data_IF_694725256627
#
_entry.id   IF_694725256627
#
_cell.length_a   1.000
_cell.length_b   1.000
_cell.length_c   1.000
_cell.angle_alpha   90.00
_cell.angle_beta   90.00
_cell.angle_gamma   90.00
#
_symmetry.space_group_name_H-M   'P 1'
#
loop_
_entity.id
_entity.type
_entity.pdbx_description
1 polymer ?
#
# COMPACT_ATOMS: atom_id res chain seq x y z
N UNK A 1 35.11 -84.15 -15.83
CA UNK A 1 34.67 -84.94 -17.00
C UNK A 1 33.31 -85.09 -17.41
N UNK A 2 32.45 -84.35 -18.14
CA UNK A 2 31.33 -84.80 -18.77
C UNK A 2 29.86 -84.76 -17.47
N UNK A 3 29.26 -83.60 -18.12
CA UNK A 3 27.64 -84.17 -18.63
C UNK A 3 27.47 -85.50 -19.04
N UNK A 4 26.25 -85.39 -18.14
CA UNK A 4 24.74 -86.06 -18.87
C UNK A 4 23.58 -85.83 -17.85
N UNK A 5 22.58 -85.56 -18.65
CA UNK A 5 21.19 -84.59 -18.50
C UNK A 5 19.57 -85.90 -18.14
N UNK A 6 19.62 -85.53 -17.26
CA UNK A 6 17.57 -85.54 -17.22
C UNK A 6 16.94 -87.20 -17.58
N UNK A 7 15.36 -87.51 -17.44
CA UNK A 7 14.49 -85.92 -16.23
C UNK A 7 13.65 -87.11 -15.55
N UNK A 8 12.87 -86.03 -14.39
CA UNK A 8 11.64 -85.73 -13.96
C UNK A 8 10.96 -87.44 -13.62
N UNK A 9 10.18 -87.08 -12.42
CA UNK A 9 8.55 -87.79 -12.61
C UNK A 9 7.78 -86.69 -12.20
N UNK A 10 6.24 -86.62 -12.40
CA UNK A 10 5.30 -85.93 -12.60
C UNK A 10 4.49 -85.44 -10.97
N UNK A 11 4.47 -84.21 -10.40
CA UNK A 11 3.88 -83.70 -9.33
C UNK A 11 2.28 -83.27 -9.81
N UNK A 12 1.50 -83.77 -8.93
CA UNK A 12 0.37 -83.63 -9.57
C UNK A 12 -0.69 -82.08 -8.47
N UNK A 13 -1.33 -81.91 -9.61
CA UNK A 13 -2.15 -80.06 -9.72
C UNK A 13 -3.19 -80.13 -8.74
N UNK A 14 -3.13 -79.00 -7.99
CA UNK A 14 -4.08 -78.87 -6.59
C UNK A 14 -4.37 -77.01 -6.59
N UNK A 15 -5.86 -76.44 -7.16
CA UNK A 15 -6.09 -75.22 -7.24
C UNK A 15 -6.69 -74.95 -5.62
N UNK A 16 -4.91 -73.68 -5.56
CA UNK A 16 -5.00 -72.79 -4.20
C UNK A 16 -5.49 -71.07 -4.33
N UNK A 17 -6.12 -70.86 -4.69
CA UNK A 17 -6.69 -69.69 -4.12
C UNK A 17 -5.47 -68.42 -4.04
N UNK A 18 -5.13 -67.64 -5.41
CA UNK A 18 -4.35 -66.56 -5.59
C UNK A 18 -5.72 -65.63 -4.42
N UNK A 19 -4.87 -64.98 -3.48
CA UNK A 19 -5.40 -64.06 -2.81
C UNK A 19 -4.19 -62.96 -2.75
N UNK A 20 -4.92 -61.87 -3.70
CA UNK A 20 -4.79 -60.50 -4.20
C UNK A 20 -4.95 -59.94 -3.25
N UNK A 21 -3.31 -59.53 -2.55
CA UNK A 21 -3.76 -58.35 -1.17
C UNK A 21 -3.84 -56.87 -2.25
N UNK A 22 -4.57 -56.49 -2.05
CA UNK A 22 -4.77 -54.78 -2.62
C UNK A 22 -4.86 -54.31 -1.24
N UNK A 23 -3.64 -53.58 -1.27
CA UNK A 23 -3.29 -52.50 -0.17
C UNK A 23 -4.17 -50.97 -0.76
N UNK A 24 -4.97 -51.09 -0.36
CA UNK A 24 -6.11 -50.33 -0.65
C UNK A 24 -5.26 -48.65 0.25
N UNK A 25 -4.40 -47.93 -0.28
CA UNK A 25 -3.36 -46.96 0.08
C UNK A 25 -5.36 -46.08 0.31
N UNK A 26 -5.43 -45.85 0.99
CA UNK A 26 -6.70 -44.49 1.52
C UNK A 26 -5.99 -43.61 2.30
N UNK A 27 -5.65 -42.45 1.34
CA UNK A 27 -4.95 -41.16 1.46
C UNK A 27 -6.50 -40.28 2.12
N UNK A 28 -6.32 -40.47 3.13
CA UNK A 28 -7.17 -40.25 3.93
C UNK A 28 -6.99 -37.80 3.32
N UNK A 29 -7.98 -37.57 2.27
CA UNK A 29 -8.17 -36.63 1.91
C UNK A 29 -9.51 -36.86 3.30
N UNK A 30 -8.71 -35.21 4.20
CA UNK A 30 -9.88 -35.20 5.40
C UNK A 30 -10.87 -33.70 4.74
N UNK A 31 -11.71 -33.72 4.39
CA UNK A 31 -12.31 -32.65 3.86
C UNK A 31 -12.16 -31.57 4.77
N UNK A 32 -11.47 -30.34 4.63
CA UNK A 32 -11.47 -29.37 5.43
C UNK A 32 -13.30 -29.14 5.51
N UNK A 33 -13.67 -29.69 6.61
CA UNK A 33 -14.95 -28.96 7.29
C UNK A 33 -14.60 -27.75 6.99
N UNK A 34 -16.09 -26.87 6.83
CA UNK A 34 -16.60 -25.06 6.79
C UNK A 34 -16.87 -25.51 8.05
N UNK A 35 -16.94 -24.99 9.54
CA UNK A 35 -17.09 -24.67 10.68
C UNK A 35 -18.18 -23.32 10.39
N UNK A 36 -19.02 -23.32 11.24
CA UNK A 36 -20.43 -21.73 10.91
C UNK A 36 -19.07 -20.78 11.58
N UNK A 37 -18.38 -20.49 12.73
CA UNK A 37 -17.64 -19.98 12.95
C UNK A 37 -15.88 -19.43 12.02
N UNK A 38 -16.23 -20.19 10.81
CA UNK A 38 -15.02 -19.64 10.13
C UNK A 38 -15.32 -18.63 9.09
N UNK A 39 -14.50 -17.59 8.66
CA UNK A 39 -14.41 -16.43 7.48
C UNK A 39 -14.16 -17.25 6.50
N UNK A 40 -15.42 -16.97 5.34
CA UNK A 40 -15.42 -18.20 4.31
C UNK A 40 -14.81 -17.22 3.23
N UNK A 41 -14.05 -17.68 2.03
CA UNK A 41 -13.65 -17.11 0.76
C UNK A 41 -15.13 -17.03 -0.23
N UNK A 42 -15.84 -16.14 -0.17
CA UNK A 42 -17.37 -16.10 -1.08
C UNK A 42 -16.76 -15.56 -2.49
N UNK A 43 -16.99 -14.92 -2.84
CA UNK A 43 -16.56 -14.16 -4.59
C UNK A 43 -15.52 -14.27 -4.60
N UNK A 44 -15.11 -14.51 -5.70
CA UNK A 44 -13.53 -14.57 -6.25
C UNK A 44 -13.40 -14.75 -8.01
N UNK A 45 -12.79 -13.45 -8.28
CA UNK A 45 -12.21 -13.40 -9.85
C UNK A 45 -10.60 -13.04 -9.79
N UNK A 46 -10.13 -13.66 -10.85
CA UNK A 46 -8.65 -13.22 -10.97
C UNK A 46 -7.32 -14.24 -9.55
N UNK A 47 -6.75 -14.02 -10.36
CA UNK A 47 -5.77 -14.76 -9.30
C UNK A 47 -5.84 -14.80 -8.26
N UNK A 48 -6.09 -15.87 -7.20
CA UNK A 48 -6.19 -15.50 -5.70
C UNK A 48 -5.71 -16.20 -5.08
N UNK A 49 -4.60 -16.77 -4.04
CA UNK A 49 -4.43 -17.47 -3.93
C UNK A 49 -4.39 -17.69 -2.04
N UNK A 50 -3.83 -18.82 -1.45
CA UNK A 50 -4.29 -18.83 0.08
C UNK A 50 -2.98 -19.63 0.20
N UNK A 51 -2.42 -19.09 1.27
CA UNK A 51 -1.12 -19.66 2.25
C UNK A 51 -1.80 -20.11 3.43
N UNK A 52 -2.04 -21.43 3.70
CA UNK A 52 -2.67 -21.74 4.61
C UNK A 52 -1.57 -22.22 6.20
N UNK A 53 -1.49 -21.84 7.10
CA UNK A 53 -0.79 -21.68 8.24
C UNK A 53 -0.15 -23.32 8.63
N UNK A 54 1.03 -23.24 8.42
CA UNK A 54 2.13 -24.52 8.00
C UNK A 54 2.44 -25.12 6.86
N UNK A 55 1.51 -24.24 6.02
CA UNK A 55 2.21 -24.84 4.44
C UNK A 55 3.13 -24.00 4.06
N UNK A 56 4.22 -24.78 2.88
CA UNK A 56 5.32 -23.96 2.54
C UNK A 56 5.17 -22.80 1.44
N UNK A 57 4.07 -23.51 0.67
CA UNK A 57 3.39 -22.49 -0.61
C UNK A 57 2.33 -22.63 -0.76
N UNK A 58 1.64 -21.23 -1.08
CA UNK A 58 0.15 -20.57 -1.84
C UNK A 58 -0.29 -21.59 -2.50
N UNK A 59 -1.30 -21.77 -2.38
CA UNK A 59 -2.26 -23.00 -3.51
C UNK A 59 -3.55 -21.74 -3.80
N UNK A 60 -3.81 -21.83 -5.22
CA UNK A 60 -5.07 -21.18 -5.74
C UNK A 60 -6.28 -21.76 -4.99
N UNK A 61 -6.94 -20.64 -4.67
CA UNK A 61 -8.20 -20.41 -3.63
C UNK A 61 -9.18 -21.42 -4.60
N UNK A 62 -9.95 -22.22 -3.50
CA UNK A 62 -11.34 -23.25 -4.11
C UNK A 62 -12.52 -22.13 -3.56
N UNK A 63 -14.03 -22.40 -4.40
CA UNK A 63 -14.92 -21.72 -4.13
C UNK A 63 -15.56 -21.98 -2.46
N UNK A 64 -15.81 -21.22 -1.81
CA UNK A 64 -16.05 -21.42 -0.53
C UNK A 64 -15.33 -21.81 0.76
N UNK A 65 -13.99 -21.59 0.02
CA UNK A 65 -12.39 -21.97 1.04
C UNK A 65 -12.55 -21.20 2.48
N UNK A 66 -12.66 -21.89 3.71
CA UNK A 66 -12.23 -21.74 4.95
C UNK A 66 -11.39 -20.61 5.05
N UNK A 67 -11.17 -19.87 5.78
CA UNK A 67 -9.80 -19.37 6.59
C UNK A 67 -10.06 -19.33 8.25
N UNK A 68 -8.66 -19.42 8.45
CA UNK A 68 -8.64 -19.40 9.73
C UNK A 68 -6.62 -18.65 10.24
N UNK A 69 -7.10 -18.40 12.14
CA UNK A 69 -6.20 -17.79 12.39
C UNK A 69 -4.88 -18.51 11.87
N UNK A 70 -3.83 -17.69 11.92
CA UNK A 70 -2.41 -17.53 10.84
C UNK A 70 -2.52 -17.65 9.29
N UNK A 71 -3.55 -18.01 8.47
CA UNK A 71 -4.11 -18.12 7.03
C UNK A 71 -3.91 -17.04 6.24
N UNK A 72 -3.20 -16.84 5.06
CA UNK A 72 -2.83 -15.79 4.47
C UNK A 72 -3.66 -15.94 2.77
N UNK A 73 -3.80 -15.00 2.38
CA UNK A 73 -4.43 -14.72 1.09
C UNK A 73 -3.46 -13.47 -0.23
N UNK A 74 -3.67 -13.77 -1.05
CA UNK A 74 -2.54 -13.32 -1.82
C UNK A 74 -3.63 -13.05 -3.42
N UNK A 75 -3.76 -11.88 -3.91
CA UNK A 75 -4.97 -11.44 -5.02
C UNK A 75 -3.44 -10.89 -5.96
N UNK A 76 -3.51 -11.61 -6.78
CA UNK A 76 -2.55 -10.53 -8.24
C UNK A 76 -3.02 -9.67 -8.48
N UNK A 77 -2.40 -9.24 -9.99
CA UNK A 77 -2.95 -7.97 -10.66
C UNK A 77 -4.04 -8.19 -11.67
N UNK A 78 -5.07 -8.91 -11.54
CA UNK A 78 -6.25 -9.18 -11.59
C UNK A 78 -7.38 -10.21 -10.52
N UNK A 79 -6.69 -10.30 -9.27
CA UNK A 79 -6.96 -10.51 -8.09
C UNK A 79 -8.13 -9.73 -7.49
N UNK A 80 -9.26 -10.74 -6.83
CA UNK A 80 -10.72 -9.92 -6.22
C UNK A 80 -11.16 -11.14 -5.21
N UNK A 81 -11.19 -10.64 -4.06
CA UNK A 81 -12.44 -11.69 -3.40
C UNK A 81 -12.89 -10.96 -2.04
N UNK A 82 -13.95 -11.39 -2.01
CA UNK A 82 -15.08 -11.12 -0.95
C UNK A 82 -14.73 -11.89 0.12
N UNK A 83 -13.86 -11.53 1.60
CA UNK A 83 -13.80 -12.77 2.68
C UNK A 83 -15.51 -12.56 3.32
N UNK A 84 -15.94 -13.72 3.71
CA UNK A 84 -17.56 -13.85 3.98
C UNK A 84 -16.82 -13.59 6.13
N UNK A 85 -17.19 -13.21 7.02
CA UNK A 85 -17.08 -13.33 8.43
C UNK A 85 -18.64 -13.75 8.92
N UNK A 86 -18.57 -14.74 9.79
CA UNK A 86 -19.91 -15.20 10.45
C UNK A 86 -20.69 -14.64 11.08
N UNK A 87 -20.47 -13.21 11.60
CA UNK A 87 -21.29 -12.07 11.94
C UNK A 87 -22.12 -11.16 11.03
N UNK A 88 -21.47 -11.54 9.69
CA UNK A 88 -22.15 -10.61 8.65
C UNK A 88 -21.11 -9.54 8.32
N UNK A 89 -20.10 -9.44 8.85
CA UNK A 89 -19.61 -8.63 8.32
C UNK A 89 -18.81 -9.07 6.78
N UNK A 90 -17.88 -8.41 5.91
CA UNK A 90 -17.56 -8.42 4.99
C UNK A 90 -16.02 -7.96 4.83
N UNK A 91 -15.08 -8.22 3.91
CA UNK A 91 -13.74 -7.69 3.88
C UNK A 91 -13.63 -7.94 2.47
N UNK A 92 -13.15 -7.16 1.44
CA UNK A 92 -12.78 -7.50 0.45
C UNK A 92 -11.59 -6.79 -0.06
N UNK A 93 -10.61 -7.83 -0.94
CA UNK A 93 -9.51 -7.29 -1.18
C UNK A 93 -9.28 -7.53 -2.92
N UNK A 94 -8.64 -6.21 -2.96
CA UNK A 94 -8.48 -6.00 -4.65
C UNK A 94 -7.44 -6.19 -5.10
N UNK A 95 -6.86 -5.99 -6.45
CA UNK A 95 -5.90 -6.37 -6.81
C UNK A 95 -4.62 -5.86 -6.18
N UNK A 96 -3.20 -7.13 -6.35
CA UNK A 96 -2.06 -6.51 -5.43
C UNK A 96 -1.97 -6.68 -3.90
N UNK A 97 -3.25 -7.25 -3.47
CA UNK A 97 -2.66 -7.29 -2.22
C UNK A 97 -2.61 -8.86 -1.64
N UNK A 98 -1.70 -8.17 -0.09
CA UNK A 98 -1.55 -9.54 0.59
C UNK A 98 -2.11 -9.40 2.16
N UNK A 99 -3.26 -10.20 2.36
CA UNK A 99 -3.89 -10.38 3.65
C UNK A 99 -3.74 -11.14 4.50
N UNK A 100 -3.31 -11.34 5.73
CA UNK A 100 -3.25 -12.46 6.46
C UNK A 100 -4.67 -11.88 8.05
N UNK A 101 -4.71 -13.69 8.21
CA UNK A 101 -6.00 -13.55 9.54
C UNK A 101 -4.86 -13.92 10.86
N UNK A 102 -4.50 -12.88 11.25
CA UNK A 102 -3.99 -12.78 12.54
C UNK A 102 -4.79 -14.30 13.82
N UNK A 103 -5.96 -13.53 13.74
CA UNK A 103 -6.69 -13.84 14.85
C UNK A 103 -7.91 -13.94 14.38
N UNK A 104 -8.96 -14.27 14.68
CA UNK A 104 -10.66 -14.35 14.56
C UNK A 104 -10.77 -15.40 15.83
N UNK A 105 -11.97 -14.71 16.52
CA UNK A 105 -12.91 -15.30 17.46
C UNK A 105 -14.32 -15.08 16.91
N UNK A 106 -14.75 -15.63 16.57
CA UNK A 106 -16.27 -15.73 15.76
C UNK A 106 -17.41 -15.04 16.74
N UNK A 107 -17.42 -16.01 18.15
CA UNK A 107 -18.03 -16.16 19.47
C UNK A 107 -17.92 -14.71 19.99
N UNK A 108 -16.76 -14.05 19.95
CA UNK A 108 -16.80 -13.03 20.88
C UNK A 108 -16.53 -11.68 19.75
N UNK A 109 -16.82 -12.38 18.53
CA UNK A 109 -16.80 -11.15 17.41
C UNK A 109 -15.89 -10.47 17.44
N UNK A 110 -14.60 -10.82 17.43
CA UNK A 110 -13.25 -10.70 17.60
C UNK A 110 -12.09 -10.43 16.09
N UNK A 111 -11.16 -9.96 16.46
CA UNK A 111 -10.69 -10.24 15.11
C UNK A 111 -9.17 -9.28 15.07
N UNK A 112 -8.39 -9.91 14.76
CA UNK A 112 -7.03 -8.76 14.30
C UNK A 112 -6.67 -9.65 12.68
N UNK A 113 -6.40 -8.78 12.11
CA UNK A 113 -6.64 -8.84 10.45
C UNK A 113 -4.68 -7.71 10.40
N UNK A 114 -4.10 -7.99 9.71
CA UNK A 114 -3.08 -7.25 8.29
C UNK A 114 -3.31 -7.59 6.99
N UNK A 115 -3.06 -5.92 6.70
CA UNK A 115 -2.80 -5.96 5.32
C UNK A 115 -1.59 -5.71 5.13
N UNK A 116 -0.83 -6.75 4.63
CA UNK A 116 0.79 -6.26 4.14
C UNK A 116 1.22 -5.65 3.18
N UNK A 117 0.04 -5.05 1.93
CA UNK A 117 -0.03 -4.65 1.12
C UNK A 117 -1.30 -4.64 0.24
N UNK A 118 -1.37 -3.84 -0.65
CA UNK A 118 -2.36 -3.57 -1.62
C UNK A 118 -3.76 -2.54 -0.52
N UNK A 119 -5.12 -3.09 -1.36
CA UNK A 119 -5.99 -2.59 -0.74
C UNK A 119 -7.59 -3.10 -0.50
N UNK A 120 -8.01 -2.56 0.37
CA UNK A 120 -9.07 -3.64 0.99
C UNK A 120 -10.28 -2.80 1.41
N UNK A 121 -11.77 -2.93 1.27
CA UNK A 121 -12.86 -2.30 1.87
C UNK A 121 -13.68 -3.45 2.90
N UNK A 122 -13.69 -3.01 4.21
CA UNK A 122 -14.37 -3.94 5.15
C UNK A 122 -15.24 -2.67 5.39
N UNK A 123 -16.53 -3.63 5.42
CA UNK A 123 -17.96 -3.50 5.97
C UNK A 123 -18.03 -4.61 7.43
N UNK A 124 -18.43 -3.98 8.29
CA UNK A 124 -18.40 -4.62 9.42
C UNK A 124 -20.12 -4.45 9.93
N UNK A 125 -20.55 -5.44 10.28
CA UNK A 125 -21.24 -5.27 11.15
C UNK A 125 -21.62 -4.53 12.33
N UNK A 126 -22.63 -3.77 12.17
CA UNK A 126 -23.04 -3.02 13.26
C UNK A 126 -24.11 -3.83 14.19
N UNK A 127 -23.97 -3.99 15.65
CA UNK A 127 -24.86 -4.08 16.76
C UNK A 127 -24.44 -3.76 18.44
N UNK A 128 -25.31 -2.87 18.45
CA UNK A 128 -25.81 -2.39 19.72
C UNK A 128 -25.44 -3.35 20.96
N UNK A 129 -25.75 -4.62 21.06
CA UNK A 129 -25.89 -5.51 22.05
C UNK A 129 -24.51 -7.05 22.18
N UNK A 130 -24.00 -6.94 20.57
CA UNK A 130 -23.00 -7.35 20.81
C UNK A 130 -21.97 -6.86 19.62
N UNK A 131 -21.04 -6.19 19.80
CA UNK A 131 -20.49 -5.07 18.82
C UNK A 131 -19.29 -5.56 18.40
N UNK A 132 -18.73 -5.96 16.91
CA UNK A 132 -17.64 -6.57 16.51
C UNK A 132 -16.73 -5.22 16.53
N UNK A 133 -15.63 -6.15 17.05
CA UNK A 133 -13.96 -5.69 17.44
C UNK A 133 -13.01 -5.99 16.30
N UNK A 134 -12.74 -5.36 15.94
CA UNK A 134 -11.41 -5.77 14.82
C UNK A 134 -10.67 -4.69 14.77
N UNK A 135 -9.40 -4.97 14.78
CA UNK A 135 -8.15 -4.37 13.97
C UNK A 135 -7.64 -4.62 13.05
N UNK A 136 -7.73 -3.89 11.72
CA UNK A 136 -6.74 -3.68 11.05
C UNK A 136 -5.50 -3.31 11.05
N UNK A 137 -4.13 -4.27 11.01
CA UNK A 137 -3.13 -3.57 11.27
C UNK A 137 -2.18 -3.68 9.75
N UNK A 138 -1.41 -2.77 9.96
CA UNK A 138 -0.37 -2.73 8.70
C UNK A 138 1.09 -2.96 9.49
N UNK A 139 1.91 -2.79 8.59
CA UNK A 139 3.63 -2.26 9.68
C UNK A 139 3.84 -1.37 10.23
N UNK A 140 3.07 -0.32 9.99
CA UNK A 140 2.96 0.83 10.40
C UNK A 140 1.85 1.89 11.45
N UNK A 141 0.41 0.94 10.66
CA UNK A 141 -0.53 1.64 11.49
C UNK A 141 -1.61 0.81 11.96
N UNK A 142 -2.58 1.13 12.91
CA UNK A 142 -3.41 0.12 13.01
C UNK A 142 -4.91 0.83 13.50
N UNK A 143 -5.87 -0.19 12.44
CA UNK A 143 -7.09 0.57 12.25
C UNK A 143 -7.90 -0.08 13.07
N UNK A 144 -8.80 0.54 14.42
CA UNK A 144 -9.77 -0.35 15.25
C UNK A 144 -11.10 0.55 14.67
N UNK A 145 -11.72 -0.80 14.58
CA UNK A 145 -13.56 -0.58 14.11
C UNK A 145 -14.44 -1.72 14.48
N UNK A 146 -15.44 -0.42 14.17
CA UNK A 146 -16.79 -1.17 15.01
C UNK A 146 -18.15 -0.44 14.22
N UNK A 147 -18.51 -1.78 13.78
CA UNK A 147 -20.08 -1.61 13.04
C UNK A 147 -19.60 -0.12 12.01
N UNK A 148 -18.45 -0.13 11.07
CA UNK A 148 -18.13 0.74 10.70
C UNK A 148 -18.10 0.07 8.80
N UNK A 149 -18.44 1.15 7.65
CA UNK A 149 -17.54 1.01 6.50
C UNK A 149 -16.95 2.38 5.81
N UNK A 150 -15.41 1.30 5.71
CA UNK A 150 -14.29 1.67 5.86
C UNK A 150 -13.56 1.48 4.62
N UNK A 151 -12.65 2.04 3.70
CA UNK A 151 -11.44 1.48 3.13
C UNK A 151 -9.94 1.94 3.34
N UNK A 152 -9.18 1.14 2.72
CA UNK A 152 -7.69 1.43 3.25
C UNK A 152 -7.09 1.05 2.18
N UNK A 153 -5.62 1.63 1.97
CA UNK A 153 -4.61 1.27 1.02
C UNK A 153 -3.42 1.68 1.85
N UNK A 154 -2.89 0.57 1.49
CA UNK A 154 -1.42 0.27 2.26
C UNK A 154 -0.07 0.01 1.63
N UNK A 155 0.68 0.74 1.11
CA UNK A 155 1.64 0.38 0.25
C UNK A 155 3.20 1.28 1.05
N UNK A 156 3.73 -0.07 0.42
CA UNK A 156 5.47 0.44 1.77
C UNK A 156 4.94 0.97 3.23
N UNK A 157 5.46 1.94 3.18
CA UNK A 157 5.06 2.43 4.38
C UNK A 157 4.04 3.56 5.07
N UNK A 158 3.25 3.75 3.84
CA UNK A 158 1.97 4.59 3.71
C UNK A 158 1.03 4.03 4.00
N UNK A 159 -0.25 4.21 4.54
CA UNK A 159 -1.67 3.27 4.97
C UNK A 159 -2.53 5.33 4.64
N UNK A 160 -3.18 5.15 3.80
CA UNK A 160 -4.29 5.62 3.70
C UNK A 160 -6.36 5.51 4.41
N UNK A 161 -6.73 5.81 4.73
CA UNK A 161 -8.03 5.09 5.24
C UNK A 161 -8.81 6.62 4.34
N UNK A 162 -10.00 5.83 4.18
CA UNK A 162 -11.16 6.21 4.02
C UNK A 162 -12.61 5.97 4.74
N UNK A 163 -13.19 6.54 4.98
CA UNK A 163 -14.52 7.03 5.46
C UNK A 163 -15.60 7.14 5.01
N UNK A 164 -16.33 5.92 5.15
CA UNK A 164 -18.18 5.91 4.24
C UNK A 164 -19.10 5.83 5.21
N UNK A 165 -18.86 5.17 6.44
CA UNK A 165 -19.79 5.12 7.33
C UNK A 165 -19.19 4.64 8.67
N UNK A 166 -19.93 5.45 9.65
CA UNK A 166 -19.34 4.91 11.11
C UNK A 166 -17.77 5.67 11.62
N UNK A 167 -17.03 5.16 12.29
CA UNK A 167 -16.60 5.89 13.00
C UNK A 167 -15.04 4.70 13.41
N UNK A 168 -13.51 4.77 12.50
CA UNK A 168 -13.12 4.38 12.82
C UNK A 168 -11.85 4.75 13.85
N UNK A 169 -10.78 4.46 14.46
CA UNK A 169 -10.07 4.55 15.16
C UNK A 169 -8.72 3.94 14.80
N UNK A 170 -7.77 5.72 14.16
CA UNK A 170 -6.90 5.19 13.32
C UNK A 170 -5.54 5.46 14.09
N UNK A 171 -4.06 4.95 14.34
CA UNK A 171 -2.83 5.33 14.99
C UNK A 171 -2.08 4.59 14.34
N UNK A 172 -0.97 5.56 14.38
CA UNK A 172 0.59 5.35 14.09
C UNK A 172 1.10 4.33 15.12
N UNK A 173 2.48 4.23 15.43
CA UNK A 173 3.05 3.26 16.07
C UNK A 173 3.33 4.31 17.45
N UNK A 174 2.52 3.87 18.69
CA UNK A 174 2.67 4.09 19.87
C UNK A 174 2.35 5.86 19.58
N UNK A 175 1.24 6.58 18.94
CA UNK A 175 0.67 7.19 18.76
C UNK A 175 -0.05 8.24 18.99
N UNK A 176 -0.77 9.58 19.49
CA UNK A 176 -2.32 9.48 19.57
C UNK A 176 -3.11 9.40 18.12
N UNK A 177 -4.23 8.28 18.71
CA UNK A 177 -5.60 8.02 17.94
C UNK A 177 -6.10 9.76 17.28
N UNK A 178 -6.55 9.26 16.00
CA UNK A 178 -7.68 9.99 14.53
C UNK A 178 -8.78 9.67 14.65
N UNK A 179 -9.50 10.04 14.98
CA UNK A 179 -10.96 9.75 14.72
C UNK A 179 -11.00 9.59 12.51
N UNK A 180 -11.45 8.69 12.17
CA UNK A 180 -11.81 8.43 10.66
C UNK A 180 -13.28 8.12 10.63
N UNK A 181 -13.58 9.48 9.70
CA UNK A 181 -15.71 9.69 10.00
C UNK A 181 -16.02 9.39 8.40
N UNK A 182 -17.19 9.18 8.84
CA UNK A 182 -17.75 9.30 6.84
C UNK A 182 -17.28 10.66 6.01
N UNK A 183 -17.27 10.57 4.75
CA UNK A 183 -16.44 11.64 4.33
C UNK A 183 -15.35 12.14 4.47
N UNK A 184 -14.30 11.46 5.25
CA UNK A 184 -12.76 11.88 5.47
C UNK A 184 -12.17 11.01 5.11
N UNK A 185 -10.96 11.43 4.91
CA UNK A 185 -9.65 10.98 4.97
C UNK A 185 -8.86 11.11 6.72
N UNK A 186 -7.84 10.15 6.81
CA UNK A 186 -6.85 10.03 7.77
C UNK A 186 -6.01 9.40 6.53
N UNK A 187 -4.26 10.01 6.86
CA UNK A 187 -3.39 9.10 6.53
C UNK A 187 -1.86 8.99 7.67
N UNK A 188 -1.24 8.45 7.08
CA UNK A 188 0.10 8.20 8.46
C UNK A 188 1.00 7.55 7.57
N UNK A 189 2.08 7.52 7.32
CA UNK A 189 3.51 7.02 6.72
C UNK A 189 4.14 6.59 8.12
N UNK A 190 5.20 5.38 7.97
CA UNK A 190 6.06 5.05 8.87
C UNK A 190 5.50 5.11 10.33
N UNK A 191 4.83 5.08 10.48
CA UNK A 191 4.52 4.95 12.27
C UNK A 191 4.34 6.21 13.00
N UNK A 192 4.60 7.19 11.97
CA UNK A 192 4.11 8.66 12.59
C UNK A 192 2.64 8.84 13.10
N UNK A 193 2.17 9.94 13.74
CA UNK A 193 1.29 10.39 14.21
C UNK A 193 0.06 10.76 12.89
N UNK A 194 -1.62 10.17 12.60
CA UNK A 194 -1.94 10.16 11.66
C UNK A 194 -2.38 11.94 11.63
N UNK A 195 -2.92 12.17 9.98
CA UNK A 195 -3.41 13.46 9.82
C UNK A 195 -4.37 13.73 10.68
N UNK A 196 -5.01 15.04 10.97
CA UNK A 196 -6.25 15.27 11.16
C UNK A 196 -7.20 14.54 10.13
N UNK A 197 -8.15 14.81 10.28
CA UNK A 197 -9.50 13.90 9.12
C UNK A 197 -9.52 15.07 7.95
N UNK A 198 -9.50 14.29 6.82
CA UNK A 198 -9.59 15.99 5.71
C UNK A 198 -10.61 15.52 5.03
N UNK A 199 -11.69 16.20 4.92
CA UNK A 199 -12.95 16.25 4.40
C UNK A 199 -12.79 15.86 2.78
N UNK A 200 -13.48 14.81 2.68
CA UNK A 200 -13.58 14.32 1.16
C UNK A 200 -14.64 15.43 0.07
N UNK A 201 -13.96 16.60 -0.25
CA UNK A 201 -15.08 17.27 -0.66
C UNK A 201 -15.43 16.72 -2.27
N UNK A 202 -17.05 17.24 -2.95
CA UNK A 202 -17.40 16.39 -4.49
C UNK A 202 -16.38 17.22 -5.31
N UNK A 203 -16.39 16.34 -5.96
CA UNK A 203 -15.58 16.53 -7.23
C UNK A 203 -14.10 16.49 -6.92
N UNK A 204 -13.45 16.63 -5.92
CA UNK A 204 -12.29 16.62 -5.27
C UNK A 204 -11.42 15.21 -6.15
N UNK A 205 -10.05 14.99 -6.08
CA UNK A 205 -9.30 13.73 -6.34
C UNK A 205 -9.61 12.82 -5.58
N UNK A 206 -9.62 13.41 -3.93
CA UNK A 206 -10.03 12.30 -3.15
C UNK A 206 -10.99 11.54 -2.92
N UNK A 207 -12.21 12.31 -3.73
CA UNK A 207 -13.68 11.85 -3.86
C UNK A 207 -13.72 10.84 -4.94
N UNK A 208 -12.79 11.22 -6.31
CA UNK A 208 -12.79 10.25 -7.51
C UNK A 208 -12.01 8.79 -6.66
N UNK A 209 -10.76 8.89 -6.03
CA UNK A 209 -10.17 8.02 -5.39
C UNK A 209 -11.41 6.92 -4.50
N UNK A 210 -11.96 7.77 -3.59
CA UNK A 210 -12.58 6.81 -2.90
C UNK A 210 -14.14 6.30 -3.55
N UNK A 211 -14.88 7.08 -4.44
CA UNK A 211 -15.74 6.52 -5.62
C UNK A 211 -14.36 5.26 -5.92
N UNK A 212 -13.67 4.93 -6.77
CA UNK A 212 -13.26 4.31 -7.29
C UNK A 212 -13.16 3.25 -6.46
N UNK A 213 -12.37 3.32 -5.40
CA UNK A 213 -12.09 2.18 -4.40
C UNK A 213 -13.56 1.32 -3.81
N UNK A 214 -14.43 2.39 -3.69
CA UNK A 214 -15.80 1.60 -3.37
C UNK A 214 -16.44 1.28 -4.67
N UNK A 215 -16.02 1.37 -6.05
CA UNK A 215 -16.81 0.98 -7.07
C UNK A 215 -16.20 -0.69 -7.08
N UNK A 216 -15.40 -0.53 -7.32
CA UNK A 216 -13.99 -2.07 -7.30
C UNK A 216 -13.69 -2.81 -5.83
N UNK A 217 -14.91 -2.69 -4.88
CA UNK A 217 -15.00 -3.35 -3.84
C UNK A 217 -16.76 -4.14 -4.01
N UNK A 218 -17.48 -2.74 -4.01
CA UNK A 218 -18.68 -3.56 -4.48
C UNK A 218 -18.93 -4.43 -5.67
N UNK A 219 -18.36 -4.51 -6.82
CA UNK A 219 -17.83 -5.72 -8.02
C UNK A 219 -16.84 -5.41 -8.15
N UNK A 220 -16.31 -6.87 -9.08
CA UNK A 220 -14.60 -6.88 -9.43
C UNK A 220 -15.00 -5.90 -10.99
N UNK A 221 -14.22 -4.99 -10.92
CA UNK A 221 -13.70 -4.12 -12.07
C UNK A 221 -13.88 -5.04 -13.24
N UNK A 222 -14.23 -4.11 -14.55
CA UNK A 222 -14.09 -4.40 -15.30
C UNK A 222 -12.49 -4.21 -16.32
N UNK A 223 -11.83 -3.30 -15.84
CA UNK A 223 -10.72 -2.91 -16.02
C UNK A 223 -9.97 -3.01 -14.45
N UNK A 224 -8.87 -3.13 -14.32
CA UNK A 224 -7.68 -3.15 -13.07
C UNK A 224 -6.73 -2.34 -13.58
N UNK A 225 -6.75 -1.18 -14.60
CA UNK A 225 -5.90 -0.62 -14.71
C UNK A 225 -6.17 1.13 -13.92
N UNK A 226 -7.11 1.09 -13.87
CA UNK A 226 -7.49 2.22 -13.24
C UNK A 226 -7.61 2.30 -11.22
N UNK A 227 -8.26 0.97 -10.76
CA UNK A 227 -7.41 0.24 -9.60
C UNK A 227 -6.25 0.35 -9.07
N UNK A 228 -5.24 0.13 -10.37
CA UNK A 228 -3.74 0.31 -9.74
C UNK A 228 -3.25 1.44 -9.41
N UNK A 229 -3.99 2.64 -9.88
CA UNK A 229 -3.95 4.15 -10.18
C UNK A 229 -4.14 4.91 -8.66
N UNK A 230 -4.81 4.42 -8.12
CA UNK A 230 -6.03 4.90 -6.41
C UNK A 230 -4.06 5.51 -6.11
N UNK A 231 -3.22 4.95 -5.36
CA UNK A 231 -1.83 5.31 -5.13
C UNK A 231 -1.31 6.70 -5.34
N UNK A 232 -1.60 6.74 -6.94
CA UNK A 232 -1.02 7.73 -7.33
C UNK A 232 -2.12 9.22 -7.95
N UNK A 233 -3.14 8.74 -7.89
CA UNK A 233 -4.65 9.67 -7.63
C UNK A 233 -4.16 10.17 -6.18
N UNK A 234 -4.00 10.01 -5.39
CA UNK A 234 -3.84 10.08 -3.62
C UNK A 234 -2.49 10.90 -3.59
N UNK A 235 -1.43 10.09 -3.93
CA UNK A 235 -0.25 11.13 -4.29
C UNK A 235 -0.25 12.52 -4.95
N UNK A 236 -0.82 12.59 -5.53
CA UNK A 236 -1.06 14.08 -6.60
C UNK A 236 -1.91 14.89 -5.98
N UNK A 237 -3.12 14.45 -5.32
CA UNK A 237 -3.94 14.96 -4.42
C UNK A 237 -3.00 15.53 -3.38
N UNK A 238 -2.26 14.93 -2.78
CA UNK A 238 -1.53 15.41 -1.04
C UNK A 238 -0.15 16.31 -1.50
N UNK A 239 0.54 16.06 -3.02
CA UNK A 239 1.33 17.12 -3.22
C UNK A 239 0.49 18.80 -4.21
N UNK A 240 -0.73 19.15 -3.84
CA UNK A 240 -1.66 19.74 -4.22
C UNK A 240 -1.85 20.34 -2.62
N UNK A 241 -2.48 19.75 -1.89
CA UNK A 241 -2.88 20.14 -0.51
C UNK A 241 -1.77 20.30 0.19
N UNK A 242 -0.21 19.80 -0.12
CA UNK A 242 0.62 20.88 1.07
C UNK A 242 0.62 21.77 0.60
N UNK A 243 0.36 22.40 -0.82
CA UNK A 243 0.75 23.90 -1.42
C UNK A 243 -0.41 24.68 -0.35
N UNK A 244 -1.33 24.53 -0.15
CA UNK A 244 -2.90 24.87 0.74
C UNK A 244 -1.95 25.13 2.13
N UNK A 245 -1.67 23.61 2.88
CA UNK A 245 -1.01 23.49 3.94
C UNK A 245 0.36 24.95 4.34
N UNK A 246 1.19 25.08 3.78
CA UNK A 246 2.25 25.48 3.38
C UNK A 246 1.87 27.17 3.61
N UNK A 247 0.67 27.70 2.73
CA UNK A 247 0.62 28.83 2.36
C UNK A 247 -0.38 29.38 3.68
N UNK A 248 -0.94 28.48 4.49
CA UNK A 248 -1.52 28.71 5.52
C UNK A 248 -0.57 28.14 6.85
N UNK A 249 0.72 28.51 6.99
CA UNK A 249 1.91 27.75 7.47
C UNK A 249 1.59 26.64 8.91
N UNK A 250 0.84 26.11 7.99
CA UNK A 250 1.15 24.28 8.84
C UNK A 250 2.24 23.37 8.62
N UNK A 251 3.56 24.18 8.23
CA UNK A 251 4.44 23.70 7.13
C UNK A 251 4.69 22.19 7.76
N UNK A 252 4.67 21.90 9.10
CA UNK A 252 4.56 20.42 9.44
C UNK A 252 3.79 19.21 8.72
N UNK A 253 2.57 19.65 9.02
CA UNK A 253 1.09 18.90 8.23
C UNK A 253 1.63 18.84 6.71
N UNK A 254 2.34 19.90 5.83
CA UNK A 254 2.45 19.99 3.89
C UNK A 254 3.68 19.01 3.92
N UNK A 255 4.70 19.27 4.91
CA UNK A 255 5.46 18.13 4.96
C UNK A 255 5.28 16.51 5.20
N UNK A 256 4.27 16.16 6.22
CA UNK A 256 3.94 15.11 6.43
C UNK A 256 3.05 14.88 5.16
N UNK A 257 2.25 15.54 4.62
CA UNK A 257 1.67 14.79 3.50
C UNK A 257 2.30 14.55 2.70
N UNK A 258 3.37 15.02 2.24
CA UNK A 258 4.51 14.94 1.07
C UNK A 258 5.19 13.68 1.20
N UNK A 259 5.83 13.46 2.61
CA UNK A 259 6.15 12.05 2.87
C UNK A 259 5.25 10.84 2.90
N UNK A 260 3.62 11.22 2.56
CA UNK A 260 2.93 10.15 2.53
C UNK A 260 2.64 9.63 0.74
N UNK A 261 2.80 10.95 0.29
CA UNK A 261 2.92 10.71 -1.21
C UNK A 261 3.98 10.41 -1.61
N UNK A 262 4.97 10.38 -1.15
CA UNK A 262 6.55 9.62 -1.36
C UNK A 262 6.43 8.26 -0.95
N UNK A 263 6.00 7.83 -0.11
CA UNK A 263 5.82 6.50 0.56
C UNK A 263 4.68 5.73 -0.38
N UNK A 264 3.83 5.99 -1.15
CA UNK A 264 2.39 5.62 -1.62
C UNK A 264 2.77 5.43 -3.24
N UNK A 265 3.98 5.86 -3.45
CA UNK A 265 3.68 5.30 -4.81
C UNK A 265 5.78 5.17 -5.26
N UNK A 266 5.49 4.31 -6.67
CA UNK A 266 7.10 4.22 -6.84
C UNK A 266 7.03 4.87 -8.24
N UNK A 267 6.28 5.62 -8.46
CA UNK A 267 6.05 6.52 -9.82
C UNK A 267 7.15 7.82 -9.75
N UNK A 268 8.25 7.67 -10.28
CA UNK A 268 9.44 8.61 -10.56
C UNK A 268 9.00 9.63 -10.58
N UNK A 269 8.05 10.30 -11.85
CA UNK A 269 7.61 11.64 -12.19
C UNK A 269 7.07 12.36 -10.79
N UNK A 270 6.02 11.38 -10.18
CA UNK A 270 5.25 11.59 -8.65
C UNK A 270 6.13 12.14 -7.51
N UNK A 271 6.98 11.00 -7.32
CA UNK A 271 8.43 11.31 -6.39
C UNK A 271 8.78 12.90 -6.49
N UNK A 272 9.52 12.86 -8.08
CA UNK A 272 10.27 13.99 -8.25
C UNK A 272 9.24 15.52 -7.79
N UNK A 273 7.75 15.09 -8.04
CA UNK A 273 7.02 16.44 -8.16
C UNK A 273 6.99 16.65 -6.42
N UNK A 274 7.05 16.10 -5.88
CA UNK A 274 6.97 15.89 -4.13
C UNK A 274 7.82 16.38 -3.51
N UNK A 275 9.28 15.93 -4.39
CA UNK A 275 10.45 16.41 -3.65
C UNK A 275 10.47 17.89 -3.94
N UNK A 276 10.15 18.45 -5.04
CA UNK A 276 10.38 19.94 -4.76
C UNK A 276 9.59 20.76 -4.47
N UNK A 277 8.16 19.73 -4.13
CA UNK A 277 7.17 20.97 -3.04
C UNK A 277 7.84 20.71 -1.69
N UNK A 278 8.55 19.48 -1.33
CA UNK A 278 9.05 19.24 0.14
C UNK A 278 10.25 20.20 0.24
N UNK A 279 11.14 20.48 -0.82
CA UNK A 279 12.38 21.50 -1.17
C UNK A 279 11.74 22.93 -0.25
N UNK A 280 10.49 23.05 -1.00
CA UNK A 280 10.11 24.56 -1.13
C UNK A 280 9.17 25.21 0.17
N UNK A 281 8.71 24.02 0.49
CA UNK A 281 8.26 23.99 1.75
C UNK A 281 9.68 24.15 2.90
N UNK A 282 10.48 23.59 2.74
CA UNK A 282 11.62 23.38 4.10
C UNK A 282 12.44 24.96 3.63
N UNK A 283 12.22 25.62 2.63
CA UNK A 283 12.82 26.56 2.12
C UNK A 283 12.07 28.03 2.52
N UNK A 284 11.36 27.72 3.37
CA UNK A 284 10.69 28.62 4.10
C UNK A 284 10.52 29.14 5.41
N UNK A 285 11.59 27.79 6.04
CA UNK A 285 12.15 27.95 7.15
C UNK A 285 13.39 28.66 6.89
N UNK A 286 13.51 29.65 8.11
CA UNK A 286 15.41 30.12 7.58
C UNK A 286 16.72 29.12 7.82
N UNK A 287 16.42 28.29 8.77
CA UNK A 287 16.99 26.81 8.85
C UNK A 287 17.24 25.71 7.89
N UNK A 288 15.93 25.31 7.25
CA UNK A 288 15.55 25.13 6.05
C UNK A 288 16.19 24.78 5.13
N UNK A 289 17.35 25.36 4.93
CA UNK A 289 18.28 25.33 3.08
C UNK A 289 18.67 24.48 3.22
N UNK A 290 19.54 23.90 4.11
CA UNK A 290 20.39 23.07 3.82
C UNK A 290 19.22 21.65 3.86
N UNK A 291 17.98 21.41 4.36
CA UNK A 291 17.35 20.18 4.17
C UNK A 291 16.39 20.20 2.73
N UNK A 292 16.25 21.56 2.21
CA UNK A 292 15.81 21.47 0.69
C UNK A 292 16.52 21.57 -0.30
N UNK A 293 18.12 21.30 0.23
CA UNK A 293 18.81 21.51 -1.16
C UNK A 293 19.23 19.59 -1.27
N UNK A 294 19.16 18.96 -0.22
CA UNK A 294 18.65 17.70 -0.27
C UNK A 294 17.76 16.95 -0.57
N UNK A 295 16.67 17.57 -0.98
CA UNK A 295 15.64 17.21 -1.90
C UNK A 295 15.72 17.48 -3.10
N UNK A 296 16.50 18.61 -3.11
CA UNK A 296 16.59 19.41 -4.64
C UNK A 296 17.30 17.85 -5.43
N UNK A 297 18.55 17.78 -4.74
CA UNK A 297 19.63 17.14 -5.12
C UNK A 297 18.95 15.64 -5.77
N UNK A 298 18.10 15.08 -4.76
CA UNK A 298 17.51 13.50 -5.28
C UNK A 298 16.07 14.29 -6.84
N UNK A 299 16.07 15.13 -6.78
CA UNK A 299 15.43 15.44 -8.04
C UNK A 299 16.38 15.75 -9.05
N UNK A 300 17.78 15.96 -8.91
CA UNK A 300 18.74 15.70 -9.83
C UNK A 300 19.60 14.71 -10.25
N UNK A 301 19.08 13.49 -9.08
CA UNK A 301 19.58 12.41 -9.21
C UNK A 301 18.69 11.42 -10.48
N UNK A 302 17.68 12.07 -10.25
CA UNK A 302 16.29 11.31 -10.97
C UNK A 302 17.02 10.89 -12.38
N UNK A 303 16.09 10.28 -12.73
CA UNK A 303 16.45 10.43 -14.47
C UNK A 303 14.83 11.21 -14.98
N UNK A 304 14.37 11.87 -14.36
CA UNK A 304 13.52 12.59 -14.82
C UNK A 304 13.81 13.93 -15.26
N UNK A 305 13.97 14.01 -16.83
CA UNK A 305 14.18 15.12 -17.58
C UNK A 305 13.49 16.41 -17.63
N UNK A 306 13.26 17.75 -17.61
CA UNK A 306 12.04 18.33 -17.74
C UNK A 306 12.05 19.86 -17.33
N UNK A 307 10.59 20.51 -16.62
CA UNK A 307 11.00 21.16 -16.27
C UNK A 307 11.17 21.14 -14.25
N UNK A 308 11.15 20.17 -13.46
CA UNK A 308 11.14 19.79 -12.40
C UNK A 308 12.42 20.13 -12.26
N UNK A 309 13.45 19.27 -13.59
CA UNK A 309 15.00 19.57 -12.88
C UNK A 309 15.13 20.75 -13.27
N UNK A 310 14.87 21.79 -14.17
CA UNK A 310 15.41 22.96 -14.36
C UNK A 310 14.77 23.79 -12.80
N UNK A 311 13.70 24.04 -12.13
CA UNK A 311 13.10 24.43 -11.38
C UNK A 311 14.17 24.26 -9.82
N UNK A 312 14.26 22.71 -9.57
CA UNK A 312 15.76 22.41 -8.91
C UNK A 312 16.79 22.66 -8.88
N UNK A 313 17.21 23.00 -10.28
CA UNK A 313 18.98 23.80 -10.18
C UNK A 313 18.88 25.49 -9.66
N UNK A 314 17.54 25.84 -10.11
CA UNK A 314 17.04 27.29 -9.80
C UNK A 314 17.17 27.48 -8.27
N UNK A 315 16.26 26.37 -8.22
CA UNK A 315 16.10 26.53 -6.55
C UNK A 315 17.70 26.02 -5.40
N UNK A 316 18.41 25.34 -6.01
CA UNK A 316 19.49 24.49 -5.54
C UNK A 316 20.51 26.13 -5.16
N UNK A 317 21.13 27.01 -6.79
CA UNK A 317 21.29 28.17 -6.63
C UNK A 317 21.03 29.26 -6.02
N UNK A 318 19.51 29.05 -5.23
CA UNK A 318 18.86 30.30 -4.57
C UNK A 318 19.28 29.95 -3.24
N UNK A 319 19.03 28.47 -2.99
CA UNK A 319 19.50 27.93 -1.52
C UNK A 319 20.90 28.13 -1.15
N UNK A 320 21.80 27.57 -2.27
CA UNK A 320 23.41 28.10 -1.40
C UNK A 320 23.82 29.50 -1.79
N UNK A 321 22.75 30.71 -2.45
CA UNK A 321 22.52 31.96 -1.96
C UNK A 321 22.65 32.51 -0.53
N UNK A 322 21.04 32.15 -0.20
CA UNK A 322 21.15 32.16 1.14
C UNK A 322 21.52 31.83 2.19
N UNK A 323 22.81 30.66 1.74
CA UNK A 323 23.33 29.98 2.97
C UNK A 323 24.49 30.77 2.76
N UNK A 324 25.17 31.92 1.82
CA UNK A 324 26.09 32.54 1.87
C UNK A 324 27.16 31.52 1.55
N UNK A 325 27.13 30.16 0.64
CA UNK A 325 28.00 29.33 -0.11
C UNK A 325 27.89 29.80 -1.77
N UNK A 326 28.78 30.79 -1.94
CA UNK A 326 28.88 31.82 -3.30
C UNK A 326 29.59 30.58 -4.55
N UNK A 327 30.33 29.71 -4.40
CA UNK A 327 30.88 28.99 -5.04
C UNK A 327 29.95 27.75 -5.48
N UNK A 328 29.28 27.29 -4.23
CA UNK A 328 28.14 26.42 -4.98
C UNK A 328 27.12 26.81 -5.25
N UNK A 329 26.37 28.33 -5.30
CA UNK A 329 25.80 28.95 -5.41
C UNK A 329 25.81 29.34 -7.30
N UNK A 330 27.14 29.72 -7.81
CA UNK A 330 27.82 29.91 -8.97
C UNK A 330 27.70 28.69 -9.77
N UNK A 331 27.93 27.95 -9.25
CA UNK A 331 28.33 26.18 -9.67
C UNK A 331 27.19 25.77 -10.30
N UNK A 332 25.72 26.17 -9.89
CA UNK A 332 24.33 25.51 -9.90
C UNK A 332 24.07 26.54 -10.69
N UNK A 333 24.12 27.76 -10.66
CA UNK A 333 23.22 28.77 -11.01
C UNK A 333 24.17 28.42 -13.00
N UNK A 334 25.14 28.29 -13.05
CA UNK A 334 26.07 28.53 -14.55
C UNK A 334 25.52 27.25 -15.13
N UNK A 335 25.47 25.95 -13.91
CA UNK A 335 24.87 24.73 -14.79
C UNK A 335 23.40 25.31 -15.30
N UNK A 336 22.22 25.31 -14.28
CA UNK A 336 21.25 26.09 -14.91
C UNK A 336 21.29 26.55 -16.31
N UNK A 337 22.12 27.84 -16.89
CA UNK A 337 22.50 28.59 -17.78
C UNK A 337 22.72 27.30 -19.20
N UNK A 338 23.67 26.24 -18.93
CA UNK A 338 24.44 25.65 -19.47
C UNK A 338 22.90 24.71 -20.25
N UNK A 339 22.03 24.36 -19.07
CA UNK A 339 21.20 22.71 -19.52
C UNK A 339 20.19 23.45 -19.66
N UNK A 340 19.70 24.51 -19.49
CA UNK A 340 18.59 25.73 -19.93
C UNK A 340 18.87 26.84 -20.55
N UNK A 341 19.30 26.66 -21.65
CA UNK A 341 19.60 28.20 -22.00
C UNK A 341 18.35 29.38 -22.30
N UNK A 342 17.01 28.43 -22.40
CA UNK A 342 15.87 29.37 -22.89
C UNK A 342 14.97 29.30 -21.53
N UNK A 343 15.77 28.72 -20.13
CA UNK A 343 14.64 28.34 -19.03
C UNK A 343 14.07 29.35 -18.69
N UNK A 344 13.00 28.87 -18.24
CA UNK A 344 11.48 30.02 -17.22
C UNK A 344 12.83 30.65 -16.12
N UNK A 345 13.80 30.86 -16.00
CA UNK A 345 14.05 31.62 -14.61
C UNK A 345 15.47 32.15 -15.19
N UNK A 346 15.95 32.47 -16.39
CA UNK A 346 17.58 32.68 -17.00
C UNK A 346 17.37 34.14 -16.47
N UNK A 347 16.84 34.55 -16.78
CA UNK A 347 16.56 36.26 -16.58
C UNK A 347 17.25 36.33 -14.81
N UNK A 348 16.52 35.74 -13.70
CA UNK A 348 16.84 35.65 -12.73
C UNK A 348 18.50 35.35 -12.24
N UNK A 349 18.40 34.34 -12.85
CA UNK A 349 19.63 33.44 -12.97
C UNK A 349 21.07 33.74 -13.24
N UNK A 350 20.69 35.01 -14.33
CA UNK A 350 21.84 36.03 -14.71
C UNK A 350 22.27 36.94 -13.28
N UNK A 351 20.92 37.51 -12.86
CA UNK A 351 20.71 38.69 -11.96
C UNK A 351 21.67 38.27 -10.58
N UNK A 352 21.80 36.66 -10.33
CA UNK A 352 22.22 36.50 -9.27
C UNK A 352 23.65 36.11 -9.51
N UNK A 353 23.64 35.77 -10.30
CA UNK A 353 25.54 35.34 -11.02
C UNK A 353 26.34 36.87 -10.96
N UNK A 354 25.14 37.74 -11.30
CA UNK A 354 26.06 39.51 -11.01
C UNK A 354 26.42 39.67 -9.38
N UNK A 355 25.39 39.37 -9.05
CA UNK A 355 25.32 39.54 -7.61
C UNK A 355 26.50 39.09 -6.55
N UNK A 356 26.73 37.75 -7.08
CA UNK A 356 27.95 37.14 -6.26
C UNK A 356 28.85 37.46 -6.82
N UNK A 357 29.17 38.10 -8.40
CA UNK A 357 30.57 38.30 -8.56
C UNK A 357 30.70 40.12 -8.13
N UNK A 358 29.63 40.63 -7.75
CA UNK A 358 30.04 41.92 -6.90
C UNK A 358 30.49 41.90 -5.30
N UNK A 359 30.17 40.42 -4.91
CA UNK A 359 30.57 40.39 -2.96
C UNK A 359 31.43 39.84 -3.26
N UNK A 360 32.31 38.58 -4.07
CA UNK A 360 33.73 38.53 -4.45
C UNK A 360 34.79 39.63 -3.89
N UNK A 361 35.76 38.99 -2.90
CA UNK A 361 36.80 39.97 -2.52
C UNK A 361 37.79 40.18 -3.61
#
# INVERSE_FOLDING_TARGET
>A
MNLCALPNPMVPRSPGRAIASILLGLALLSPLAVRADDIVLGLTKGDVQVLTAGRAQPVPVRKGQALRSGDRVYTGGDGWTVMLMPDGSRVVLTANSEFMVRSHDAKRRKGTFALLGGMLRAIISASSVSPANYRFNTLTAVAGVRGTDFSMINRGQANVFFGNNGKVEVQGLNTAIRPLTAATVVQTTRGELPTQPISVEPNSRLAEAQTLLNAVTEQAPASWVEAGKLPEIVARWNITYSRYLADAGRHDEALHVLQVALDLTDAVEIQVDARLERGAVLSRDPGGANAALKEYEKVLDSPVVGPQRETALYMMGMGYFQLKQPVEAQSRLRQYLSDYPEGRYKERVETLLRTIKGVAP
#
